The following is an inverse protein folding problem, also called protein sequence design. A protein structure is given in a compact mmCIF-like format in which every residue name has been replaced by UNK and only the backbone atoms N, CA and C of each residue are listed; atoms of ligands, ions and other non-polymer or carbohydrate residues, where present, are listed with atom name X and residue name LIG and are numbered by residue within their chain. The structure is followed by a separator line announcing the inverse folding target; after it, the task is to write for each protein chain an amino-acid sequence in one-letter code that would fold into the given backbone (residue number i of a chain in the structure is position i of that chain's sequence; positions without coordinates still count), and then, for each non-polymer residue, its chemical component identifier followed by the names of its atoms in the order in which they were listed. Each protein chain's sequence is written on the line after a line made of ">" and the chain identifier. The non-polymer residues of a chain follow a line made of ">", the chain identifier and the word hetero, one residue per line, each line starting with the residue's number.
data_IF_083749357672
#
_entry.id   IF_083749357672
#
_cell.length_a   1.000
_cell.length_b   1.000
_cell.length_c   1.000
_cell.angle_alpha   90.00
_cell.angle_beta   90.00
_cell.angle_gamma   90.00
#
_symmetry.space_group_name_H-M   'P 1'
#
loop_
_entity.id
_entity.type
_entity.pdbx_description
1 polymer ?
#
# COMPACT_ATOMS: atom_id res chain seq x y z
N UNK A 1 27.58 14.65 46.88
CA UNK A 1 28.54 15.67 45.55
C UNK A 1 28.00 14.54 44.63
N UNK A 2 27.50 15.34 43.45
CA UNK A 2 26.75 15.20 42.52
C UNK A 2 26.90 14.03 41.56
N UNK A 3 25.79 13.06 41.44
CA UNK A 3 25.72 11.78 40.93
C UNK A 3 25.62 12.25 39.19
N UNK A 4 26.60 12.93 38.68
CA UNK A 4 26.34 13.37 37.54
C UNK A 4 26.10 12.06 36.68
N UNK A 5 24.94 11.66 36.50
CA UNK A 5 23.71 11.19 35.26
C UNK A 5 24.03 11.67 34.56
N UNK A 6 24.41 12.18 32.94
CA UNK A 6 24.66 12.54 31.94
C UNK A 6 23.82 11.68 31.18
N UNK A 7 22.73 11.67 31.14
CA UNK A 7 21.28 11.13 30.18
C UNK A 7 21.59 11.66 28.69
N UNK A 8 22.54 11.20 28.48
CA UNK A 8 22.72 11.66 26.62
C UNK A 8 21.28 11.72 25.61
N UNK A 9 20.84 12.55 25.47
CA UNK A 9 19.87 12.71 24.82
C UNK A 9 19.91 12.11 23.36
N UNK A 10 21.17 11.87 23.27
CA UNK A 10 21.52 11.74 21.58
C UNK A 10 21.24 10.30 20.91
N UNK A 11 20.36 9.71 21.95
CA UNK A 11 19.50 8.30 21.55
C UNK A 11 18.25 8.47 20.80
N UNK A 12 17.96 9.39 20.84
CA UNK A 12 16.22 9.74 20.83
C UNK A 12 15.62 10.16 19.04
N UNK A 13 16.93 9.71 18.44
CA UNK A 13 16.69 9.84 16.84
C UNK A 13 16.75 7.85 16.91
N UNK A 14 15.24 8.00 16.72
CA UNK A 14 14.19 6.71 16.43
C UNK A 14 14.80 6.31 14.96
N UNK A 15 15.68 4.86 14.63
CA UNK A 15 16.12 4.52 13.70
C UNK A 15 15.49 4.82 12.69
N UNK A 16 15.91 5.38 11.36
CA UNK A 16 14.56 5.30 10.56
C UNK A 16 13.82 3.87 9.91
N UNK A 17 12.40 4.21 10.16
CA UNK A 17 11.76 2.53 9.77
C UNK A 17 12.53 2.52 8.45
N UNK A 18 12.40 1.19 8.53
CA UNK A 18 12.81 0.29 6.98
C UNK A 18 11.70 0.70 5.88
N UNK A 19 12.38 1.20 4.82
CA UNK A 19 10.86 1.16 3.90
C UNK A 19 10.48 -0.34 3.58
N UNK A 20 9.12 0.03 3.81
CA UNK A 20 7.83 -1.20 3.15
C UNK A 20 7.79 -0.67 1.88
N UNK A 21 8.32 -1.63 1.04
CA UNK A 21 7.71 -1.25 -0.49
C UNK A 21 7.84 -2.69 -1.19
N UNK A 22 6.90 -3.01 -2.15
CA UNK A 22 7.09 -4.25 -2.88
C UNK A 22 6.35 -4.32 -4.35
N UNK A 23 6.15 -5.00 -5.39
CA UNK A 23 4.85 -4.80 -6.10
C UNK A 23 3.64 -5.98 -6.28
N UNK A 24 3.09 -5.24 -5.68
CA UNK A 24 1.63 -6.16 -5.88
C UNK A 24 1.54 -6.31 -7.26
N UNK A 25 1.25 -7.75 -6.98
CA UNK A 25 0.40 -8.57 -8.91
C UNK A 25 -0.60 -9.44 -8.23
N UNK A 26 -1.87 -8.79 -9.42
CA UNK A 26 -2.97 -9.09 -8.69
C UNK A 26 -3.73 -9.67 -10.35
N UNK A 27 -4.52 -10.05 -10.55
CA UNK A 27 -5.30 -9.97 -11.77
C UNK A 27 -6.81 -9.25 -11.26
N UNK A 28 -7.49 -8.85 -12.66
CA UNK A 28 -8.40 -7.65 -11.77
C UNK A 28 -9.47 -8.56 -11.66
N UNK A 29 -9.87 -10.09 -11.73
CA UNK A 29 -10.84 -10.33 -11.03
C UNK A 29 -10.92 -10.71 -9.41
N UNK A 30 -9.40 -10.41 -9.00
CA UNK A 30 -9.50 -10.95 -7.42
C UNK A 30 -9.83 -9.34 -7.03
N UNK A 31 -9.98 -8.46 -7.74
CA UNK A 31 -10.41 -7.02 -7.14
C UNK A 31 -12.10 -7.17 -6.67
N UNK A 32 -12.34 -6.31 -5.53
CA UNK A 32 -13.74 -6.69 -4.67
C UNK A 32 -13.77 -5.02 -4.06
N UNK A 33 -14.74 -4.62 -4.59
CA UNK A 33 -15.19 -3.55 -4.00
C UNK A 33 -16.02 -3.54 -2.72
N UNK A 34 -15.47 -3.38 -1.69
CA UNK A 34 -15.66 -3.57 0.13
C UNK A 34 -17.20 -2.75 -0.01
N UNK A 35 -18.18 -3.53 0.74
CA UNK A 35 -19.23 -2.93 0.67
C UNK A 35 -19.05 -1.95 2.51
N UNK A 36 -18.82 -0.89 2.45
CA UNK A 36 -18.73 0.16 3.89
C UNK A 36 -19.55 0.99 3.95
N UNK A 37 -20.56 1.19 5.26
CA UNK A 37 -21.30 2.44 5.49
C UNK A 37 -21.21 3.32 5.69
N UNK A 38 -20.78 4.27 5.09
CA UNK A 38 -20.20 6.03 4.91
C UNK A 38 -19.00 5.85 4.65
N UNK A 39 -18.61 5.10 3.42
CA UNK A 39 -17.67 5.59 2.46
C UNK A 39 -17.65 6.69 1.75
N UNK A 40 -16.60 7.69 1.73
CA UNK A 40 -16.44 8.70 0.86
C UNK A 40 -15.95 8.75 -0.39
N UNK A 41 -15.85 7.62 -0.73
CA UNK A 41 -15.63 7.47 -2.16
C UNK A 41 -15.50 5.96 -2.43
N UNK A 42 -15.63 5.82 -3.93
CA UNK A 42 -14.94 3.69 -4.02
C UNK A 42 -13.61 3.58 -4.05
N UNK A 43 -13.92 2.41 -2.96
CA UNK A 43 -12.41 1.44 -2.71
C UNK A 43 -12.12 0.07 -3.25
N UNK A 44 -11.20 -0.21 -3.29
CA UNK A 44 -10.79 -1.12 -3.72
C UNK A 44 -10.11 -2.41 -3.06
N UNK A 45 -9.90 -3.52 -2.73
CA UNK A 45 -9.37 -4.31 -2.10
C UNK A 45 -9.29 -6.10 -2.73
N UNK A 46 -8.35 -6.56 -3.12
CA UNK A 46 -8.55 -7.88 -2.87
C UNK A 46 -8.99 -8.83 -2.16
N UNK A 47 -9.46 -10.32 -3.31
CA UNK A 47 -10.31 -10.74 -2.43
C UNK A 47 -9.34 -11.63 -1.18
N UNK A 48 -8.45 -12.19 -1.74
CA UNK A 48 -7.13 -12.55 -0.79
C UNK A 48 -5.80 -11.72 -0.96
N UNK A 49 -5.44 -12.10 0.53
CA UNK A 49 -3.85 -10.88 0.21
C UNK A 49 -2.75 -11.58 -0.56
N UNK A 50 -2.07 -10.58 -0.95
CA UNK A 50 -1.31 -10.77 -1.67
C UNK A 50 0.26 -11.52 -0.91
N UNK A 51 1.33 -12.02 -1.52
CA UNK A 51 2.20 -12.50 -1.18
C UNK A 51 3.58 -11.89 -2.10
N UNK A 52 3.82 -11.30 -1.37
CA UNK A 52 5.13 -10.06 -1.68
C UNK A 52 6.59 -10.58 -1.35
N UNK A 53 7.17 -10.05 -1.88
CA UNK A 53 9.26 -10.23 -1.62
C UNK A 53 9.59 -8.54 -1.26
N UNK A 54 9.59 -7.89 0.03
CA UNK A 54 9.69 -6.52 0.40
C UNK A 54 10.99 -6.18 0.14
N UNK A 55 11.37 -5.06 -0.20
CA UNK A 55 12.42 -4.68 -0.26
C UNK A 55 13.19 -4.94 0.86
N UNK A 56 14.68 -5.36 0.73
CA UNK A 56 15.66 -5.81 1.91
C UNK A 56 14.89 -6.92 2.74
N UNK A 57 14.00 -7.84 2.15
CA UNK A 57 13.67 -8.96 3.06
C UNK A 57 13.93 -10.30 1.66
N UNK A 58 14.14 -11.32 2.60
CA UNK A 58 14.35 -12.93 1.44
C UNK A 58 13.13 -13.87 2.07
N UNK A 59 12.58 -13.13 2.72
CA UNK A 59 11.13 -13.98 2.95
C UNK A 59 9.44 -13.17 2.55
N UNK A 60 8.85 -13.60 1.58
CA UNK A 60 7.49 -13.25 1.27
C UNK A 60 6.54 -12.58 2.87
N UNK A 61 6.26 -11.68 2.24
CA UNK A 61 5.44 -11.21 3.11
C UNK A 61 3.92 -10.71 2.93
N UNK A 62 3.49 -11.47 3.73
CA UNK A 62 1.59 -11.35 3.51
C UNK A 62 1.31 -9.23 3.27
N UNK A 63 0.54 -9.50 1.78
CA UNK A 63 0.14 -7.75 1.88
C UNK A 63 -1.57 -7.93 1.86
N UNK A 64 -2.10 -7.03 2.54
CA UNK A 64 -3.72 -6.45 2.71
C UNK A 64 -3.33 -5.10 1.60
N UNK A 65 -3.71 -5.56 0.67
CA UNK A 65 -4.31 -3.95 -0.14
C UNK A 65 -5.47 -3.41 0.02
N UNK A 66 -5.79 -1.87 -0.51
CA UNK A 66 -6.90 -1.16 -0.13
C UNK A 66 -6.68 0.25 -1.09
N UNK A 67 -7.02 0.09 -2.12
CA UNK A 67 -6.88 1.02 -3.18
C UNK A 67 -8.04 1.96 -3.34
N UNK A 68 -7.79 3.36 -3.05
CA UNK A 68 -8.47 4.83 -3.12
C UNK A 68 -8.14 5.67 -4.60
N UNK A 69 -8.80 6.89 -4.01
CA UNK A 69 -8.72 7.98 -4.75
C UNK A 69 -8.16 9.02 -3.42
N UNK A 70 -7.13 9.66 -4.05
CA UNK A 70 -6.13 10.70 -2.63
C UNK A 70 -7.09 11.42 -2.49
N UNK A 71 -8.27 12.24 -3.36
CA UNK A 71 -9.37 13.18 -3.09
C UNK A 71 -9.92 13.22 -1.56
N UNK A 72 -10.06 11.38 -1.28
CA UNK A 72 -10.94 10.75 -0.60
C UNK A 72 -9.89 9.83 1.06
N UNK A 73 -8.55 10.07 0.28
CA UNK A 73 -7.72 10.07 1.59
C UNK A 73 -7.88 10.46 2.99
N UNK A 74 -7.76 9.59 3.97
CA UNK A 74 -7.82 10.61 5.32
C UNK A 74 -6.75 11.32 6.10
N UNK A 75 -5.82 11.21 5.29
CA UNK A 75 -4.75 12.36 5.94
C UNK A 75 -4.38 13.05 4.36
N UNK A 76 -4.63 13.13 3.32
CA UNK A 76 -4.40 13.50 2.43
C UNK A 76 -2.92 13.35 1.72
N UNK A 77 -2.45 12.35 2.16
CA UNK A 77 -1.46 11.38 1.49
C UNK A 77 -2.09 10.27 0.32
N UNK A 78 -1.05 10.01 -0.33
CA UNK A 78 -1.33 9.05 -1.63
C UNK A 78 -0.96 7.33 -0.80
N UNK A 79 -0.90 7.43 0.78
CA UNK A 79 -1.30 6.13 1.08
C UNK A 79 -0.93 6.07 2.38
N UNK A 80 -1.04 5.03 3.12
CA UNK A 80 -0.03 4.60 4.58
C UNK A 80 0.12 2.95 4.64
N UNK A 81 1.02 2.96 4.50
CA UNK A 81 1.58 1.45 4.87
C UNK A 81 2.20 1.18 6.42
N UNK A 82 1.47 -0.42 7.06
CA UNK A 82 1.83 -0.26 8.00
C UNK A 82 2.19 -2.14 8.65
N UNK A 83 3.28 -2.00 8.87
CA UNK A 83 3.28 -3.66 9.52
C UNK A 83 2.85 -3.93 10.60
N UNK A 84 1.81 -5.28 11.24
CA UNK A 84 1.22 -5.70 11.82
C UNK A 84 1.38 -7.31 12.05
N UNK A 85 1.04 -8.12 13.10
CA UNK A 85 1.15 -9.41 13.55
C UNK A 85 0.53 -10.07 12.32
N UNK A 86 -0.18 -9.80 11.45
CA UNK A 86 -0.43 -10.61 9.84
C UNK A 86 0.19 -9.98 8.91
N UNK A 87 1.23 -9.43 8.44
CA UNK A 87 1.71 -8.48 7.49
C UNK A 87 1.66 -7.48 7.41
N UNK A 88 1.65 -6.87 6.38
CA UNK A 88 1.15 -5.40 5.79
C UNK A 88 0.30 -5.57 5.36
N UNK A 89 -0.16 -3.87 6.18
CA UNK A 89 -1.75 -3.43 5.60
C UNK A 89 -0.85 -2.19 5.00
N UNK A 90 -1.54 -1.52 3.44
CA UNK A 90 -0.97 -1.13 2.34
C UNK A 90 -2.57 -0.40 1.85
N UNK A 91 -2.75 0.92 2.22
CA UNK A 91 -3.86 1.84 1.90
C UNK A 91 -2.93 2.76 1.09
N UNK A 92 -3.45 2.17 -0.88
CA UNK A 92 -3.07 2.90 -1.39
C UNK A 92 -3.79 3.91 -2.20
N UNK A 93 -3.70 5.94 -2.31
CA UNK A 93 -4.40 6.49 -2.97
C UNK A 93 -3.71 6.99 -4.20
N UNK A 94 -4.14 6.55 -5.35
CA UNK A 94 -4.37 6.97 -6.44
C UNK A 94 -4.46 8.91 -7.02
N UNK A 95 -3.72 9.03 -7.67
CA UNK A 95 -4.47 10.72 -8.44
C UNK A 95 -5.36 10.03 -9.15
N UNK A 96 -6.69 11.13 -9.59
CA UNK A 96 -8.04 10.66 -9.75
C UNK A 96 -7.84 10.14 -11.07
N UNK A 97 -6.87 10.48 -12.61
CA UNK A 97 -6.59 9.92 -13.51
C UNK A 97 -6.04 8.52 -13.29
N UNK A 98 -5.64 8.21 -12.33
CA UNK A 98 -4.37 6.98 -12.34
C UNK A 98 -5.55 5.92 -11.66
N UNK A 99 -6.67 6.66 -10.61
CA UNK A 99 -7.63 6.19 -10.14
C UNK A 99 -8.48 5.34 -11.06
N UNK A 100 -9.04 6.32 -11.82
CA UNK A 100 -10.17 6.26 -13.09
C UNK A 100 -9.50 5.31 -13.76
N UNK A 101 -8.51 5.16 -14.48
CA UNK A 101 -7.53 3.24 -14.82
C UNK A 101 -7.59 3.00 -14.86
N UNK A 102 -7.11 2.58 -12.87
CA UNK A 102 -7.17 1.27 -11.93
C UNK A 102 -9.04 0.99 -12.35
N UNK A 103 -9.59 1.70 -11.87
CA UNK A 103 -11.67 1.22 -11.57
C UNK A 103 -11.95 1.21 -13.32
N UNK A 104 -11.31 0.95 -14.40
CA UNK A 104 -11.53 0.80 -15.96
C UNK A 104 -11.30 -0.66 -15.55
N UNK A 105 -10.13 -1.09 -15.09
CA UNK A 105 -9.03 -2.14 -15.53
C UNK A 105 -9.87 -3.17 -14.73
N UNK A 106 -10.33 -3.04 -13.30
CA UNK A 106 -10.84 -3.44 -11.97
C UNK A 106 -12.65 -3.69 -12.60
N UNK A 107 -13.43 -3.18 -13.44
CA UNK A 107 -14.20 -3.56 -13.87
C UNK A 107 -14.13 -4.16 -15.47
N UNK A 108 -13.40 -3.94 -16.40
CA UNK A 108 -12.93 -4.50 -17.19
C UNK A 108 -13.20 -6.40 -17.39
N UNK A 109 -13.95 -6.42 -18.57
CA UNK A 109 -14.53 -7.75 -18.86
C UNK A 109 -13.16 -8.53 -19.63
N UNK A 110 -12.36 -7.67 -19.83
CA UNK A 110 -10.65 -8.55 -20.36
C UNK A 110 -9.53 -9.12 -19.06
N UNK A 111 -9.45 -10.34 -19.34
CA UNK A 111 -8.02 -10.78 -18.09
C UNK A 111 -6.78 -10.10 -18.39
N UNK A 112 -7.08 -9.14 -17.34
CA UNK A 112 -5.78 -7.82 -16.95
C UNK A 112 -5.24 -8.52 -16.22
N UNK A 113 -3.70 -8.17 -15.67
CA UNK A 113 -2.93 -8.47 -14.86
C UNK A 113 -2.67 -6.86 -14.23
N UNK A 114 -2.28 -6.46 -12.59
CA UNK A 114 -2.64 -4.83 -12.04
C UNK A 114 -1.36 -4.98 -11.44
N UNK A 115 -0.26 -4.50 -11.84
CA UNK A 115 0.96 -4.05 -10.67
C UNK A 115 0.77 -2.47 -9.79
N UNK A 116 0.91 -2.92 -9.30
CA UNK A 116 0.75 -1.81 -7.99
C UNK A 116 2.20 -1.69 -7.48
N UNK A 117 2.97 -0.58 -7.76
CA UNK A 117 4.78 -0.85 -6.96
C UNK A 117 4.24 0.42 -5.62
N UNK A 118 4.42 -0.01 -4.58
CA UNK A 118 4.70 1.10 -3.16
C UNK A 118 5.96 1.09 -2.97
N UNK A 119 6.45 2.21 -1.99
CA UNK A 119 7.12 2.23 -1.29
C UNK A 119 6.96 3.32 -0.45
N UNK A 120 7.17 3.00 1.44
CA UNK A 120 6.83 3.96 2.36
C UNK A 120 7.92 3.90 3.25
N UNK A 121 8.30 4.98 3.56
CA UNK A 121 8.78 5.36 4.51
C UNK A 121 8.14 6.22 5.63
N UNK A 122 8.63 5.94 7.11
CA UNK A 122 7.60 6.45 7.73
C UNK A 122 5.88 6.08 7.60
N UNK A 123 5.60 5.27 7.01
CA UNK A 123 4.03 5.03 6.92
C UNK A 123 2.82 6.43 5.95
N UNK A 124 4.57 7.00 5.42
CA UNK A 124 3.89 7.51 4.02
C UNK A 124 4.40 7.05 2.73
N UNK A 125 3.76 6.95 1.49
CA UNK A 125 4.21 6.64 0.51
C UNK A 125 4.78 7.86 -0.47
N UNK A 126 6.41 7.77 -1.00
CA UNK A 126 7.05 8.47 -1.59
C UNK A 126 6.53 7.92 -2.76
N UNK A 127 6.52 7.15 -3.19
CA UNK A 127 6.21 5.98 -4.36
C UNK A 127 5.38 5.34 -4.91
N UNK A 128 4.03 5.45 -5.89
CA UNK A 128 3.01 4.80 -5.50
C UNK A 128 2.72 4.75 -7.77
N UNK A 129 2.98 3.27 -8.20
CA UNK A 129 2.55 3.52 -9.28
C UNK A 129 2.06 2.48 -9.76
N UNK A 130 1.57 2.29 -11.12
CA UNK A 130 0.23 1.31 -11.63
C UNK A 130 0.61 1.28 -12.86
N UNK A 131 1.00 -0.54 -13.91
CA UNK A 131 0.79 -0.72 -14.73
C UNK A 131 -0.19 -1.66 -14.83
N UNK A 132 -0.82 -2.12 -16.15
CA UNK A 132 -1.97 -2.94 -16.45
C UNK A 132 -1.07 -3.50 -17.25
N UNK A 133 -1.85 -4.47 -17.83
CA UNK A 133 -0.92 -5.50 -18.81
C UNK A 133 -2.48 -6.27 -19.16
N UNK A 134 -2.52 -6.75 -20.31
CA UNK A 134 -3.29 -8.16 -20.78
C UNK A 134 -2.73 -9.24 -20.78
N UNK A 135 -3.32 -10.34 -20.38
CA UNK A 135 -3.06 -11.44 -20.05
C UNK A 135 -3.19 -12.27 -21.38
N UNK A 136 -1.98 -12.11 -21.91
CA UNK A 136 -2.22 -13.70 -23.16
C UNK A 136 -2.92 -15.10 -22.63
N UNK A 137 -3.83 -15.53 -23.14
CA UNK A 137 -3.58 -16.60 -22.92
C UNK A 137 -2.71 -17.50 -23.23
#
# INVERSE_FOLDING_TARGET
>A
MSDDRVVSLRGRRSEPRPVLGGCLVFANDQLRMPMAMGATGPEWTTIDPIEVQLEGRSESTTVHPRFGMIDHSPDGKSGYVSENEHGVTADLYFARDLFVAFQTAALSSAPLTLFVTFAARDDAPPILMLAIERRTA
#
